data_IF_497734415466
#
_entry.id   IF_497734415466
#
_cell.length_a   1.000
_cell.length_b   1.000
_cell.length_c   1.000
_cell.angle_alpha   90.00
_cell.angle_beta   90.00
_cell.angle_gamma   90.00
#
_symmetry.space_group_name_H-M   'P 1'
#
loop_
_entity.id
_entity.type
_entity.pdbx_description
1 polymer ?
#
# COMPACT_ATOMS: atom_id res chain seq x y z
N UNK A 1 10.86 -20.35 5.26
CA UNK A 1 10.89 -18.82 5.09
C UNK A 1 10.07 -18.91 3.59
N UNK A 2 8.75 -18.17 3.84
CA UNK A 2 8.05 -17.84 2.15
C UNK A 2 8.39 -16.77 1.88
N UNK A 3 9.36 -16.92 0.55
CA UNK A 3 10.01 -15.93 -0.05
C UNK A 3 8.48 -15.73 -1.06
N UNK A 4 7.62 -14.65 -0.31
CA UNK A 4 6.86 -13.93 -1.25
C UNK A 4 7.51 -13.39 -2.20
N UNK A 5 7.01 -13.41 -3.31
CA UNK A 5 7.35 -12.50 -4.77
C UNK A 5 6.94 -11.25 -4.42
N UNK A 6 7.97 -10.17 -4.92
CA UNK A 6 7.84 -8.72 -5.03
C UNK A 6 6.32 -8.10 -5.52
N UNK A 7 5.05 -8.19 -5.05
CA UNK A 7 3.74 -7.67 -5.45
C UNK A 7 3.84 -6.30 -6.63
N UNK A 8 4.90 -5.45 -6.24
CA UNK A 8 5.28 -4.42 -6.82
C UNK A 8 6.46 -4.21 -7.55
N UNK A 9 6.25 -3.80 -8.64
CA UNK A 9 7.79 -3.40 -9.47
C UNK A 9 8.25 -1.80 -9.13
N UNK A 10 7.09 -0.87 -9.31
CA UNK A 10 7.59 0.12 -8.71
C UNK A 10 6.42 1.04 -8.07
N UNK A 11 6.54 2.19 -8.06
CA UNK A 11 5.30 3.11 -6.90
C UNK A 11 4.44 3.41 -7.86
N UNK A 12 4.16 3.19 -9.35
CA UNK A 12 3.39 3.80 -10.12
C UNK A 12 1.83 2.56 -10.29
N UNK A 13 2.70 1.13 -9.98
CA UNK A 13 1.89 0.31 -9.81
C UNK A 13 1.39 -0.13 -8.79
N UNK A 14 1.95 0.48 -7.41
CA UNK A 14 1.38 0.55 -5.89
C UNK A 14 0.35 1.53 -6.51
N UNK A 15 0.24 2.67 -6.62
CA UNK A 15 -0.75 4.00 -6.84
C UNK A 15 -1.78 3.34 -7.51
N UNK A 16 -1.58 2.51 -8.93
CA UNK A 16 -2.79 1.79 -9.76
C UNK A 16 -3.40 0.82 -8.99
N UNK A 17 -2.94 -0.09 -8.30
CA UNK A 17 -3.28 -1.14 -6.94
C UNK A 17 -4.26 -0.26 -5.90
N UNK A 18 -3.94 0.85 -5.27
CA UNK A 18 -4.63 1.60 -4.69
C UNK A 18 -5.67 2.24 -5.05
N UNK A 19 -5.45 2.78 -6.18
CA UNK A 19 -6.83 3.59 -6.60
C UNK A 19 -7.89 2.34 -7.30
N UNK A 20 -7.32 1.14 -7.32
CA UNK A 20 -8.79 0.19 -8.55
C UNK A 20 -9.39 0.07 -7.13
N UNK A 21 -8.81 0.20 -5.61
CA UNK A 21 -9.83 0.07 -4.53
C UNK A 21 -10.31 1.26 -3.63
N UNK A 22 -10.15 2.26 -5.04
CA UNK A 22 -10.86 3.30 -4.60
C UNK A 22 -10.03 4.92 -3.33
N UNK A 23 -8.43 4.00 -3.28
CA UNK A 23 -7.48 4.80 -2.28
C UNK A 23 -6.65 5.63 -3.19
N UNK A 24 -6.67 7.24 -2.65
CA UNK A 24 -6.28 7.98 -3.29
C UNK A 24 -4.71 8.09 -2.81
N UNK A 25 -4.07 7.50 -3.09
CA UNK A 25 -2.49 7.83 -2.82
C UNK A 25 -1.38 8.40 -3.56
N UNK A 26 -0.64 9.34 -2.65
CA UNK A 26 0.22 10.25 -2.96
C UNK A 26 1.61 9.35 -3.16
N UNK A 27 2.70 9.93 -3.39
CA UNK A 27 4.35 8.70 -3.41
C UNK A 27 4.62 8.45 -2.12
N UNK A 28 4.10 9.25 -0.98
CA UNK A 28 4.55 9.26 0.26
C UNK A 28 4.10 7.50 0.54
N UNK A 29 2.56 7.54 0.52
CA UNK A 29 1.82 6.41 0.91
C UNK A 29 2.33 5.17 -0.43
N UNK A 30 2.76 5.50 -1.57
CA UNK A 30 3.10 4.99 -2.35
C UNK A 30 4.67 3.78 -1.92
N UNK A 31 5.44 5.16 -1.52
CA UNK A 31 6.84 4.26 -1.36
C UNK A 31 6.88 3.90 -0.07
N UNK A 32 6.00 3.67 1.27
CA UNK A 32 5.65 2.96 2.12
C UNK A 32 5.18 1.75 2.20
N UNK A 33 4.16 1.81 1.24
CA UNK A 33 3.55 0.42 0.79
C UNK A 33 4.84 -0.69 -0.06
N UNK A 34 5.73 -0.12 -1.35
CA UNK A 34 6.12 -0.36 -2.11
C UNK A 34 7.39 -1.20 -0.85
N UNK A 35 7.78 -0.31 -0.16
CA UNK A 35 8.76 -0.80 1.35
C UNK A 35 8.68 -1.61 1.84
N UNK A 36 7.32 -1.53 2.45
CA UNK A 36 6.49 -2.71 3.01
C UNK A 36 5.98 -4.26 2.72
N UNK A 37 6.07 -4.28 1.47
CA UNK A 37 5.95 -5.56 0.23
C UNK A 37 7.21 -5.73 0.15
N UNK A 38 8.79 -5.52 0.02
CA UNK A 38 9.72 -6.07 0.25
C UNK A 38 10.38 -6.03 1.18
N UNK A 39 10.00 -5.38 2.03
CA UNK A 39 10.37 -6.03 3.92
C UNK A 39 9.41 -7.27 4.28
N UNK A 40 8.31 -7.14 3.64
CA UNK A 40 7.52 -8.36 4.36
C UNK A 40 7.07 -8.14 5.34
N UNK A 41 7.03 -6.78 6.01
CA UNK A 41 6.56 -5.93 7.00
C UNK A 41 4.97 -5.23 7.22
N UNK A 42 4.33 -5.93 7.44
CA UNK A 42 2.96 -4.92 7.97
C UNK A 42 3.40 -3.62 8.13
N UNK A 43 2.03 -2.73 7.30
CA UNK A 43 1.99 -1.44 7.86
C UNK A 43 0.69 -0.55 8.54
N UNK A 44 0.70 -0.11 9.66
CA UNK A 44 -0.16 0.50 10.72
C UNK A 44 -0.68 1.56 9.38
N UNK A 45 -1.33 2.00 9.81
CA UNK A 45 -2.24 3.35 9.04
C UNK A 45 -3.36 3.86 10.15
N UNK A 46 -2.95 5.01 10.62
CA UNK A 46 -3.62 5.84 11.81
C UNK A 46 -4.37 7.06 10.81
N UNK A 47 -4.93 7.58 11.77
CA UNK A 47 -5.70 9.03 10.91
C UNK A 47 -7.21 8.96 11.67
N UNK A 48 -7.73 10.40 11.41
CA UNK A 48 -9.68 10.58 11.65
C UNK A 48 -10.44 9.63 11.22
N UNK A 49 -11.45 9.43 11.74
CA UNK A 49 -12.62 9.00 10.71
C UNK A 49 -12.88 9.18 9.73
N UNK A 50 -13.06 8.17 8.47
CA UNK A 50 -13.66 8.86 7.21
C UNK A 50 -12.15 9.04 6.63
N UNK A 51 -10.74 8.37 6.93
CA UNK A 51 -9.78 9.20 5.90
C UNK A 51 -9.19 7.56 4.73
N UNK A 52 -10.00 6.86 4.57
CA UNK A 52 -9.97 6.29 3.21
C UNK A 52 -8.74 4.73 4.44
N UNK A 53 -8.83 4.73 5.85
CA UNK A 53 -7.92 3.80 6.28
C UNK A 53 -8.27 2.46 6.27
N UNK A 54 -9.94 1.80 5.78
CA UNK A 54 -9.86 0.68 5.50
C UNK A 54 -10.20 0.23 4.20
N UNK A 55 -9.92 1.10 2.93
CA UNK A 55 -10.37 1.10 1.97
C UNK A 55 -8.57 0.61 1.38
N UNK A 56 -7.83 1.23 2.13
CA UNK A 56 -5.72 0.88 1.87
C UNK A 56 -5.75 -0.82 2.10
N UNK A 57 -6.37 -1.33 3.43
CA UNK A 57 -6.09 -2.85 3.77
C UNK A 57 -6.69 -3.61 2.46
N UNK A 58 -7.56 -3.27 1.77
CA UNK A 58 -8.22 -4.15 1.07
C UNK A 58 -7.42 -4.61 -0.45
N UNK A 59 -6.47 -3.75 -0.66
CA UNK A 59 -5.41 -3.37 -1.81
C UNK A 59 -4.06 -4.55 -1.64
#
# INVERSE_FOLDING_TARGET
>A
MIEQPERFYDLAAVRSALADVNYLADDGIAGVVYLADRLGKPVLVEGPAGTGKTQLAKS
#
